data_IF_396757165709
#
_entry.id   IF_396757165709
#
_cell.length_a   1.000
_cell.length_b   1.000
_cell.length_c   1.000
_cell.angle_alpha   90.00
_cell.angle_beta   90.00
_cell.angle_gamma   90.00
#
_symmetry.space_group_name_H-M   'P 1'
#
loop_
_entity.id
_entity.type
_entity.pdbx_description
1 polymer ?
#
# COMPACT_ATOMS: atom_id res chain seq x y z
N UNK A 1 -7.16 35.07 -3.70
CA UNK A 1 -7.21 33.62 -3.13
C UNK A 1 -6.86 33.05 -3.96
N UNK A 2 -5.49 31.81 -3.18
CA UNK A 2 -5.09 30.75 -3.63
C UNK A 2 -6.19 30.04 -3.63
N UNK A 3 -6.61 28.93 -4.70
CA UNK A 3 -6.65 27.69 -4.66
C UNK A 3 -6.47 27.19 -3.46
N UNK A 4 -7.32 26.00 -2.73
CA UNK A 4 -6.67 24.68 -1.88
C UNK A 4 -6.06 24.07 -3.01
N UNK A 5 -5.20 23.42 -2.17
CA UNK A 5 -4.38 22.23 -3.00
C UNK A 5 -5.11 21.36 -3.47
N UNK A 6 -4.65 20.88 -4.76
CA UNK A 6 -5.63 20.29 -5.74
C UNK A 6 -5.24 19.05 -4.80
N UNK A 7 -6.62 18.21 -4.20
CA UNK A 7 -6.58 17.16 -4.43
C UNK A 7 -6.65 16.42 -5.53
N UNK A 8 -5.56 15.43 -6.08
CA UNK A 8 -5.47 14.92 -7.31
C UNK A 8 -6.41 14.37 -7.14
N UNK A 9 -7.30 14.76 -8.65
CA UNK A 9 -8.98 13.93 -9.09
C UNK A 9 -8.11 12.40 -9.46
N UNK A 10 -8.39 11.54 -8.09
CA UNK A 10 -8.02 10.29 -8.56
C UNK A 10 -9.41 9.74 -9.07
N UNK A 11 -9.47 8.72 -9.57
CA UNK A 11 -11.02 7.52 -10.33
C UNK A 11 -10.91 7.02 -8.94
N UNK A 12 -10.43 6.86 -7.60
CA UNK A 12 -11.17 6.60 -6.20
C UNK A 12 -10.29 7.31 -5.01
N UNK A 13 -10.94 7.14 -4.23
CA UNK A 13 -10.75 7.62 -3.07
C UNK A 13 -9.14 7.27 -2.58
N UNK A 14 -8.13 8.08 -2.10
CA UNK A 14 -6.99 7.64 -1.97
C UNK A 14 -6.00 9.34 -1.63
N UNK A 15 -5.30 8.96 -0.63
CA UNK A 15 -4.36 9.95 0.37
C UNK A 15 -3.05 9.38 0.31
N UNK A 16 -2.07 10.38 0.04
CA UNK A 16 -0.78 10.05 0.14
C UNK A 16 -0.36 11.21 2.11
N UNK A 17 0.02 10.24 2.93
CA UNK A 17 0.41 11.23 4.21
C UNK A 17 1.59 11.38 4.64
N UNK A 18 2.37 12.62 4.29
CA UNK A 18 3.65 13.35 4.61
C UNK A 18 3.34 14.13 5.57
N UNK A 19 4.42 13.86 6.43
CA UNK A 19 4.68 15.06 6.94
C UNK A 19 5.66 16.32 6.55
N UNK A 20 5.80 16.99 6.92
CA UNK A 20 7.20 17.99 6.51
C UNK A 20 8.25 17.78 6.91
N UNK A 21 9.04 17.88 5.99
CA UNK A 21 10.39 17.96 6.51
C UNK A 21 11.16 18.37 7.13
N UNK A 22 12.22 18.39 7.99
CA UNK A 22 12.35 18.55 9.43
C UNK A 22 13.55 19.65 8.98
N UNK A 23 13.65 19.74 7.85
CA UNK A 23 15.30 20.29 7.31
C UNK A 23 14.77 20.87 5.33
N UNK A 24 15.87 21.50 5.24
CA UNK A 24 15.41 21.80 3.57
C UNK A 24 16.52 20.90 2.96
N UNK A 25 16.19 20.01 1.90
CA UNK A 25 16.77 18.82 1.30
C UNK A 25 16.63 17.95 2.04
N UNK A 26 15.84 17.68 2.95
CA UNK A 26 15.66 15.79 3.67
C UNK A 26 14.46 15.45 2.72
N UNK A 27 14.42 14.43 2.68
CA UNK A 27 13.04 13.96 2.42
C UNK A 27 12.01 13.79 3.34
N UNK A 28 10.60 13.68 2.85
CA UNK A 28 9.33 13.56 3.72
C UNK A 28 9.64 12.52 4.67
N UNK A 29 8.93 12.90 5.91
CA UNK A 29 8.77 11.97 6.66
C UNK A 29 7.21 11.58 6.81
N UNK A 30 7.28 10.72 7.18
CA UNK A 30 6.05 9.60 7.17
C UNK A 30 5.82 9.42 8.95
N UNK A 31 4.45 9.29 8.62
CA UNK A 31 3.60 8.52 10.42
C UNK A 31 3.53 7.04 10.25
N UNK A 32 3.02 7.11 11.31
CA UNK A 32 2.66 5.49 11.45
C UNK A 32 1.88 5.00 9.64
N UNK A 33 0.98 5.75 9.27
CA UNK A 33 0.60 5.33 7.67
C UNK A 33 1.07 6.25 7.07
N UNK A 34 1.28 5.80 5.77
CA UNK A 34 1.98 6.69 4.57
C UNK A 34 1.00 6.68 3.48
N UNK A 35 0.15 5.93 3.45
CA UNK A 35 -1.09 5.97 2.59
C UNK A 35 -2.43 5.60 3.08
N UNK A 36 -3.51 6.03 2.05
CA UNK A 36 -4.40 5.16 2.63
C UNK A 36 -5.29 5.28 0.87
N UNK A 37 -6.44 4.63 0.98
CA UNK A 37 -7.20 4.41 -0.14
C UNK A 37 -8.43 3.56 0.24
N UNK A 38 -9.89 3.65 -0.38
CA UNK A 38 -10.79 3.08 -0.32
C UNK A 38 -11.23 2.78 -1.54
N UNK A 39 -10.41 0.85 -1.25
CA UNK A 39 -10.36 0.27 -2.38
C UNK A 39 -11.94 -0.25 -3.26
N UNK A 40 -12.42 -0.10 -2.08
CA UNK A 40 -14.45 0.09 -2.52
C UNK A 40 -14.42 1.20 -4.00
N UNK A 41 -14.00 2.12 -3.56
CA UNK A 41 -14.39 2.96 -4.86
C UNK A 41 -13.70 3.20 -6.06
N UNK A 42 -12.64 1.88 -6.17
CA UNK A 42 -11.80 1.92 -7.22
C UNK A 42 -12.74 1.21 -8.31
N UNK A 43 -12.47 1.26 -9.76
CA UNK A 43 -13.51 1.32 -10.64
C UNK A 43 -13.26 -0.51 -10.63
N UNK A 44 -14.93 -1.17 -10.88
CA UNK A 44 -14.73 -2.57 -11.14
C UNK A 44 -14.30 -3.49 -9.77
N UNK A 45 -14.76 -2.66 -8.76
CA UNK A 45 -14.98 -4.07 -7.47
C UNK A 45 -16.27 -4.03 -7.35
N UNK A 46 -16.17 -5.44 -6.58
CA UNK A 46 -17.35 -5.96 -5.92
C UNK A 46 -17.74 -4.91 -4.71
N UNK A 47 -19.22 -5.08 -4.53
CA UNK A 47 -19.20 -4.30 -3.14
C UNK A 47 -18.90 -5.48 -2.09
N UNK A 48 -18.87 -4.82 -0.94
CA UNK A 48 -18.38 -5.20 0.31
C UNK A 48 -20.05 -6.41 0.58
N UNK A 49 -19.30 -7.81 0.96
CA UNK A 49 -20.53 -9.13 1.29
C UNK A 49 -21.64 -8.36 2.39
N UNK A 50 -22.77 -8.22 1.39
CA UNK A 50 -23.91 -7.85 2.21
C UNK A 50 -24.51 -6.56 2.07
N UNK A 51 -23.38 -5.81 0.91
CA UNK A 51 -23.80 -4.81 0.20
C UNK A 51 -24.02 -3.14 1.43
N UNK A 52 -23.65 -3.44 2.58
CA UNK A 52 -23.51 -2.45 3.67
C UNK A 52 -21.69 -2.90 4.25
N UNK A 53 -20.60 -1.98 3.49
CA UNK A 53 -20.05 -1.63 4.06
C UNK A 53 -18.38 -0.92 2.92
N UNK A 54 -17.36 -0.72 3.33
CA UNK A 54 -16.38 -0.58 2.99
C UNK A 54 -15.33 -1.30 3.26
N UNK A 55 -14.34 -1.45 1.76
CA UNK A 55 -12.81 -1.86 1.94
C UNK A 55 -11.88 -1.21 1.96
N UNK A 56 -10.84 -0.74 2.76
CA UNK A 56 -9.83 -0.15 3.03
C UNK A 56 -8.32 -0.72 3.05
N UNK A 57 -7.60 0.01 2.09
CA UNK A 57 -6.30 -0.57 1.93
C UNK A 57 -5.48 0.86 2.70
N UNK A 58 -4.96 0.20 3.51
CA UNK A 58 -3.56 1.19 4.52
C UNK A 58 -2.46 0.51 4.24
N UNK A 59 -1.90 1.33 4.35
CA UNK A 59 -0.15 1.51 3.64
C UNK A 59 1.03 2.39 5.21
N UNK A 60 1.40 1.45 5.74
CA UNK A 60 2.60 1.96 7.21
C UNK A 60 3.50 2.51 6.40
N UNK A 61 3.96 3.63 7.15
CA UNK A 61 5.12 4.22 7.11
C UNK A 61 6.40 3.80 6.66
N UNK A 62 7.51 3.93 6.12
CA UNK A 62 8.85 3.51 5.92
C UNK A 62 9.77 2.91 7.44
N UNK A 63 9.56 3.66 8.11
CA UNK A 63 10.00 3.87 9.46
C UNK A 63 9.07 3.17 10.36
N UNK A 64 7.83 3.50 10.51
CA UNK A 64 7.42 2.17 11.28
C UNK A 64 7.23 0.84 11.00
N UNK A 65 6.95 0.45 9.44
CA UNK A 65 7.38 -1.06 9.16
C UNK A 65 8.70 -1.26 9.54
N UNK A 66 10.25 -0.91 9.28
CA UNK A 66 11.23 -0.98 9.51
C UNK A 66 11.19 -1.69 11.36
N UNK A 67 10.69 -0.91 11.95
CA UNK A 67 10.65 -0.97 13.73
C UNK A 67 9.87 -1.99 14.02
N UNK A 68 8.96 -2.87 12.95
CA UNK A 68 7.43 -3.83 12.86
C UNK A 68 8.29 -5.37 12.37
N UNK A 69 9.61 -5.03 11.72
CA UNK A 69 10.04 -5.95 10.83
C UNK A 69 10.30 -7.35 11.74
N UNK A 70 9.49 -8.47 11.24
CA UNK A 70 9.03 -9.68 12.05
C UNK A 70 7.91 -9.37 13.20
N UNK A 71 7.11 -8.78 13.16
CA UNK A 71 6.15 -8.76 13.88
C UNK A 71 5.13 -9.75 13.73
N UNK A 72 3.96 -10.04 14.40
CA UNK A 72 3.08 -10.82 14.32
C UNK A 72 2.30 -10.02 13.14
N UNK A 73 1.57 -10.81 12.09
CA UNK A 73 0.52 -10.16 11.35
C UNK A 73 -0.52 -9.62 11.96
N UNK A 74 -1.04 -10.84 12.62
CA UNK A 74 -2.17 -10.19 13.24
C UNK A 74 -2.50 -9.03 13.90
N UNK A 75 -0.68 -8.80 15.41
CA UNK A 75 -0.89 -7.41 15.84
C UNK A 75 -0.26 -6.44 15.02
N UNK A 76 0.15 -6.78 13.95
CA UNK A 76 0.67 -5.48 13.27
C UNK A 76 -0.76 -4.95 12.60
N UNK A 77 -1.86 -6.09 11.74
CA UNK A 77 -3.04 -5.51 11.23
C UNK A 77 -4.13 -4.40 12.64
N UNK A 78 -3.82 -5.08 14.18
CA UNK A 78 -4.28 -4.06 15.08
C UNK A 78 -3.66 -3.05 15.19
N UNK A 79 -2.64 -2.90 15.32
CA UNK A 79 -1.78 -1.83 15.20
C UNK A 79 -2.10 -0.36 14.20
N UNK A 80 -2.38 -1.15 13.12
CA UNK A 80 -2.80 -0.27 12.08
C UNK A 80 -4.53 0.21 11.95
N UNK A 81 -5.23 -0.73 12.17
CA UNK A 81 -6.10 -0.48 12.57
C UNK A 81 -6.81 0.44 13.57
N UNK A 82 -5.62 1.29 14.89
CA UNK A 82 -6.26 1.69 15.76
C UNK A 82 -5.30 3.07 15.14
N UNK A 83 -4.71 3.19 14.30
CA UNK A 83 -3.82 4.28 13.66
C UNK A 83 -5.04 5.01 12.82
N UNK A 84 -5.53 3.96 11.97
CA UNK A 84 -6.87 4.24 11.31
C UNK A 84 -7.38 5.20 11.46
N UNK A 85 -7.96 4.31 13.02
CA UNK A 85 -9.32 4.95 13.20
C UNK A 85 -9.20 6.36 13.91
N UNK A 86 -7.65 6.49 14.43
CA UNK A 86 -7.25 8.03 15.27
C UNK A 86 -6.96 8.94 13.67
N UNK A 87 -6.40 8.34 12.79
CA UNK A 87 -6.36 9.55 11.28
C UNK A 87 -7.81 10.10 10.97
N UNK A 88 -8.98 9.07 10.89
CA UNK A 88 -9.94 9.55 10.37
C UNK A 88 -10.90 9.56 11.46
N UNK A 89 -10.75 10.40 13.02
CA UNK A 89 -11.43 10.46 13.77
C UNK A 89 -12.11 9.89 14.28
N UNK A 90 -12.73 8.49 13.72
CA UNK A 90 -13.33 7.56 14.32
C UNK A 90 -12.99 6.49 15.01
N UNK A 91 -13.66 5.91 16.55
CA UNK A 91 -13.53 5.20 17.03
C UNK A 91 -13.37 3.34 16.40
N UNK A 92 -12.64 3.24 15.68
CA UNK A 92 -12.62 1.50 15.06
C UNK A 92 -12.22 0.63 16.12
N UNK A 93 -12.92 -0.19 16.46
CA UNK A 93 -11.92 -1.46 16.90
C UNK A 93 -12.21 -2.58 15.91
N UNK A 94 -11.71 -3.87 16.53
CA UNK A 94 -11.72 -5.01 15.51
C UNK A 94 -13.03 -5.65 15.09
N UNK A 95 -14.32 -5.47 16.19
CA UNK A 95 -15.50 -5.99 16.44
C UNK A 95 -15.72 -5.05 15.36
N UNK A 96 -15.86 -3.95 15.01
CA UNK A 96 -16.29 -3.51 13.46
C UNK A 96 -16.06 -3.59 12.17
N UNK A 97 -15.19 -4.79 12.02
CA UNK A 97 -14.64 -4.76 11.21
C UNK A 97 -14.56 -6.38 11.28
N UNK A 98 -15.21 -6.27 9.39
CA UNK A 98 -15.65 -7.94 8.99
C UNK A 98 -14.42 -9.14 8.96
N UNK A 99 -13.38 -8.12 8.15
CA UNK A 99 -11.79 -8.72 7.92
C UNK A 99 -11.01 -7.79 8.02
N UNK A 100 -9.82 -8.24 8.58
CA UNK A 100 -8.08 -7.53 8.72
C UNK A 100 -7.26 -8.46 8.19
N UNK A 101 -6.09 -8.18 7.22
CA UNK A 101 -5.34 -8.84 7.29
C UNK A 101 -3.83 -7.62 6.93
N UNK A 102 -2.64 -8.42 7.58
CA UNK A 102 -1.44 -7.60 7.14
C UNK A 102 -0.15 -8.39 6.50
N UNK A 103 -0.19 -7.57 5.39
CA UNK A 103 0.81 -8.24 4.43
C UNK A 103 2.46 -7.32 4.95
N UNK A 104 3.34 -8.42 5.02
CA UNK A 104 4.59 -7.67 5.20
C UNK A 104 5.65 -7.58 3.97
N UNK A 105 6.22 -6.79 2.88
CA UNK A 105 6.81 -6.57 2.02
C UNK A 105 8.04 -6.08 2.49
N UNK A 106 9.11 -7.06 2.13
CA UNK A 106 10.16 -7.26 2.64
C UNK A 106 11.11 -6.23 1.27
N UNK A 107 11.95 -5.03 1.60
CA UNK A 107 12.84 -4.59 0.69
C UNK A 107 11.98 -3.74 -0.46
N UNK A 108 10.41 -3.57 0.14
CA UNK A 108 9.51 -2.78 -0.86
C UNK A 108 9.76 -1.15 -1.22
N UNK A 109 10.89 -0.60 -0.88
CA UNK A 109 11.24 0.76 -1.02
C UNK A 109 12.77 0.77 -1.21
N UNK A 110 13.57 1.18 -2.29
CA UNK A 110 15.16 1.38 -2.02
C UNK A 110 15.74 2.72 -1.47
N UNK A 111 15.76 2.89 -0.05
CA UNK A 111 16.32 3.98 0.36
C UNK A 111 17.57 4.69 -0.08
N UNK A 112 17.83 4.18 -0.96
CA UNK A 112 18.95 4.71 -2.05
C UNK A 112 19.45 4.32 -3.55
N UNK A 113 18.24 4.65 -4.34
CA UNK A 113 18.28 3.88 -5.50
C UNK A 113 19.32 4.48 -6.67
N UNK A 114 19.81 3.37 -6.76
CA UNK A 114 21.04 3.73 -7.83
C UNK A 114 20.54 4.23 -9.27
N UNK A 115 21.68 5.22 -9.79
CA UNK A 115 21.05 5.42 -11.17
C UNK A 115 20.63 4.38 -12.02
N UNK A 116 20.00 4.38 -13.11
CA UNK A 116 19.78 3.29 -14.27
C UNK A 116 21.14 3.06 -14.46
N UNK A 117 21.44 1.89 -14.53
CA UNK A 117 22.45 1.45 -15.50
C UNK A 117 22.50 0.93 -16.80
N UNK A 118 23.10 0.90 -17.64
CA UNK A 118 22.78 0.14 -19.10
C UNK A 118 22.91 -1.72 -18.31
N UNK A 119 21.97 -1.89 -19.54
CA UNK A 119 22.28 -3.70 -19.45
C UNK A 119 23.48 -3.86 -19.46
N UNK A 120 24.19 -4.69 -18.74
CA UNK A 120 25.41 -5.68 -19.15
C UNK A 120 24.98 -7.13 -18.76
N UNK A 121 24.94 -7.95 -20.20
CA UNK A 121 25.08 -9.41 -19.59
C UNK A 121 25.65 -9.82 -18.24
N UNK A 122 24.75 -10.83 -17.68
CA UNK A 122 25.60 -11.47 -16.69
C UNK A 122 26.93 -11.93 -16.70
N UNK A 123 28.00 -12.77 -16.01
CA UNK A 123 29.41 -13.19 -16.87
C UNK A 123 29.22 -14.69 -17.56
N UNK A 124 28.07 -15.19 -16.82
CA UNK A 124 27.53 -16.67 -16.48
C UNK A 124 26.26 -16.47 -18.45
N UNK A 125 25.77 -15.35 -18.68
CA UNK A 125 25.18 -15.26 -19.67
C UNK A 125 25.99 -15.21 -21.19
N UNK A 126 27.62 -14.54 -20.68
CA UNK A 126 28.56 -13.42 -21.71
C UNK A 126 29.33 -15.14 -22.03
N UNK A 127 29.35 -16.31 -21.43
CA UNK A 127 29.69 -17.22 -21.60
C UNK A 127 29.14 -18.18 -22.09
N UNK A 128 28.10 -18.45 -21.66
CA UNK A 128 26.76 -18.85 -22.68
C UNK A 128 26.20 -18.21 -24.49
N UNK A 129 26.95 -16.71 -24.34
CA UNK A 129 26.69 -15.97 -25.88
C UNK A 129 27.82 -16.95 -26.54
N UNK A 130 29.41 -16.55 -25.45
CA UNK A 130 30.32 -17.30 -26.73
C UNK A 130 30.40 -18.54 -27.02
N UNK A 131 29.98 -19.30 -26.42
CA UNK A 131 28.89 -20.91 -26.40
C UNK A 131 28.48 -20.84 -27.50
N UNK A 132 27.46 -20.14 -27.67
CA UNK A 132 26.17 -20.20 -28.09
C UNK A 132 26.06 -19.25 -29.55
N UNK A 133 27.33 -18.21 -30.46
CA UNK A 133 27.23 -17.77 -31.00
C UNK A 133 27.25 -19.10 -32.45
N UNK A 134 26.94 -20.26 -32.04
CA UNK A 134 26.92 -21.39 -33.32
C UNK A 134 24.87 -21.44 -33.57
N UNK A 135 24.35 -20.83 -32.18
CA UNK A 135 22.70 -20.94 -32.49
C UNK A 135 21.84 -19.92 -32.45
N UNK A 136 21.44 -19.19 -33.59
CA UNK A 136 20.04 -18.59 -33.33
C UNK A 136 19.01 -17.67 -33.18
N UNK A 137 18.51 -17.00 -33.54
CA UNK A 137 18.04 -15.38 -34.10
C UNK A 137 16.56 -15.17 -33.32
N UNK A 138 16.54 -14.16 -32.61
CA UNK A 138 15.12 -13.74 -32.20
C UNK A 138 14.81 -13.10 -30.77
N UNK A 139 14.16 -12.30 -30.72
CA UNK A 139 12.89 -12.09 -29.91
C UNK A 139 13.08 -11.48 -28.46
N UNK A 140 12.13 -10.14 -28.22
CA UNK A 140 11.66 -9.76 -27.29
C UNK A 140 11.64 -9.26 -25.71
N UNK A 141 11.90 -7.27 -25.81
CA UNK A 141 11.74 -6.68 -24.71
C UNK A 141 11.11 -6.54 -24.34
N UNK A 142 10.67 -7.21 -23.05
CA UNK A 142 9.16 -6.74 -21.81
C UNK A 142 9.98 -5.32 -20.65
N UNK A 143 8.88 -4.54 -20.94
CA UNK A 143 8.87 -3.61 -20.33
C UNK A 143 8.68 -3.50 -18.58
N UNK A 144 9.80 -2.80 -17.90
CA UNK A 144 9.84 -2.73 -16.71
C UNK A 144 8.38 -3.04 -15.72
N UNK A 145 7.70 -3.29 -14.85
CA UNK A 145 6.55 -3.03 -14.10
C UNK A 145 6.73 -2.55 -12.76
N UNK A 146 5.87 -1.59 -12.62
CA UNK A 146 5.44 -0.95 -11.71
C UNK A 146 5.59 -1.16 -9.95
N UNK A 147 6.25 -0.75 -9.02
CA UNK A 147 6.86 -0.71 -7.44
C UNK A 147 5.31 -1.21 -6.87
N UNK A 148 5.59 -2.25 -5.87
CA UNK A 148 4.53 -2.71 -4.75
C UNK A 148 4.93 -2.13 -3.57
N UNK A 149 3.87 -1.90 -2.75
CA UNK A 149 3.57 -1.30 -1.57
C UNK A 149 2.99 -1.90 -0.66
N UNK A 150 3.02 -2.07 0.79
CA UNK A 150 2.36 -2.63 1.62
C UNK A 150 1.00 -2.52 1.57
N UNK A 151 -0.37 -3.74 1.17
CA UNK A 151 -1.31 -3.17 1.72
C UNK A 151 -2.07 -4.19 2.92
N UNK A 152 -2.50 -3.27 3.81
CA UNK A 152 -3.65 -4.56 4.31
C UNK A 152 -5.33 -3.86 4.50
N UNK A 153 -5.75 -5.07 3.75
CA UNK A 153 -6.98 -4.85 3.62
C UNK A 153 -8.30 -4.84 4.88
N UNK A 154 -8.89 -3.83 5.45
CA UNK A 154 -9.59 -3.47 6.49
C UNK A 154 -10.92 -3.55 5.93
N UNK A 155 -12.28 -4.85 5.86
CA UNK A 155 -13.54 -3.92 5.87
C UNK A 155 -14.00 -4.28 7.04
N UNK A 156 -15.02 -2.62 7.10
CA UNK A 156 -15.66 -2.36 7.92
C UNK A 156 -16.98 -2.29 7.61
N UNK A 157 -18.16 -2.91 8.42
CA UNK A 157 -19.59 -3.30 8.15
C UNK A 157 -20.00 -2.57 9.56
N UNK A 158 -20.97 -1.74 9.39
CA UNK A 158 -21.97 -0.86 10.60
C UNK A 158 -22.91 -1.99 10.12
N UNK A 159 -23.22 -2.87 11.36
CA UNK A 159 -24.82 -3.46 11.77
C UNK A 159 -25.42 -2.55 11.92
N UNK A 160 -26.59 -1.74 11.94
CA UNK A 160 -27.94 -1.31 12.30
C UNK A 160 -28.25 -2.30 13.14
N UNK A 161 -28.04 -2.75 14.33
CA UNK A 161 -28.40 -3.35 15.39
C UNK A 161 -30.32 -2.37 15.28
N UNK A 162 -31.00 -2.87 14.42
CA UNK A 162 -32.45 -2.44 14.76
C UNK A 162 -33.09 -3.52 16.08
N UNK A 163 -32.91 -2.90 16.98
CA UNK A 163 -33.44 -3.31 18.25
C UNK A 163 -35.42 -3.38 18.43
N UNK A 164 -35.98 -4.37 18.83
CA UNK A 164 -37.46 -4.43 18.54
C UNK A 164 -37.74 -3.50 19.37
N UNK A 165 -38.56 -3.07 19.27
CA UNK A 165 -39.85 -2.26 20.22
C UNK A 165 -41.15 -2.72 20.84
N UNK A 166 -41.16 -3.49 22.08
CA UNK A 166 -42.91 -4.01 22.00
C UNK A 166 -43.75 -3.05 22.04
N UNK A 167 -44.95 -3.65 22.41
CA UNK A 167 -46.18 -3.29 21.83
C UNK A 167 -47.58 -4.30 21.10
#
# INVERSE_FOLDING_TARGET
CCPPPHLTDLPFDGALLSLPAAAPGQPPQYGPISWIARDSSKPGRPAVAGGAGEAWVVQAGPQWSNARRGADAARVARELLEEFGRLVQVPLTYADVLHAEAHCWRDAYPLNPRPPQPWSPCPQQQQQQEEGEEGEEGAGKAAAGTAAGTAAAAGAGAAAAAGGGDG
#
